data_IF_807460960242
#
_entry.id   IF_807460960242
#
_cell.length_a   1.000
_cell.length_b   1.000
_cell.length_c   1.000
_cell.angle_alpha   90.00
_cell.angle_beta   90.00
_cell.angle_gamma   90.00
#
_symmetry.space_group_name_H-M   'P 1'
#
loop_
_entity.id
_entity.type
_entity.pdbx_description
1 polymer ?
#
# COMPACT_ATOMS: atom_id res chain seq x y z
N UNK A 1 8.72 -6.54 -13.56
CA UNK A 1 7.67 -7.11 -14.75
C UNK A 1 7.10 -7.59 -14.65
N UNK A 2 5.54 -8.00 -15.24
CA UNK A 2 4.60 -9.05 -14.89
C UNK A 2 3.96 -9.63 -16.12
N UNK A 3 3.60 -10.47 -16.42
CA UNK A 3 2.69 -11.72 -16.92
C UNK A 3 1.66 -10.17 -18.24
N UNK A 4 1.86 -9.88 -19.17
CA UNK A 4 0.61 -9.35 -20.02
C UNK A 4 -0.46 -9.62 -20.10
N UNK A 5 -1.23 -9.09 -21.16
CA UNK A 5 -2.89 -9.37 -21.14
C UNK A 5 -2.78 -10.56 -21.86
N UNK A 6 -3.41 -12.07 -21.21
CA UNK A 6 -3.24 -13.18 -21.40
C UNK A 6 -2.55 -14.19 -21.01
N UNK A 7 -1.73 -13.73 -19.99
CA UNK A 7 -0.40 -14.37 -18.89
C UNK A 7 0.81 -14.38 -19.65
N UNK A 8 0.87 -13.87 -21.20
CA UNK A 8 2.19 -13.30 -22.23
C UNK A 8 3.20 -13.32 -21.44
N UNK A 9 4.63 -14.10 -21.33
CA UNK A 9 5.85 -13.64 -20.62
C UNK A 9 6.58 -13.40 -21.75
N UNK A 10 6.80 -13.51 -23.36
CA UNK A 10 7.42 -13.01 -24.21
C UNK A 10 7.80 -11.74 -23.88
N UNK A 11 9.16 -11.31 -24.32
CA UNK A 11 9.85 -10.05 -24.64
C UNK A 11 9.12 -9.52 -25.56
N UNK A 12 8.35 -8.15 -25.03
CA UNK A 12 7.38 -7.22 -26.06
C UNK A 12 6.14 -7.47 -25.52
N UNK A 13 5.54 -8.45 -24.69
CA UNK A 13 3.99 -8.46 -24.50
C UNK A 13 3.88 -8.57 -22.81
N UNK A 14 5.29 -8.26 -21.85
CA UNK A 14 5.18 -8.09 -20.63
C UNK A 14 4.77 -6.48 -20.14
N UNK A 15 3.66 -6.61 -19.08
CA UNK A 15 3.56 -4.73 -18.91
C UNK A 15 4.23 -4.85 -17.44
N UNK A 16 4.93 -3.42 -17.27
CA UNK A 16 5.82 -2.93 -16.45
C UNK A 16 4.85 -2.33 -14.95
N UNK A 17 4.70 -3.09 -14.16
CA UNK A 17 4.22 -2.19 -12.80
C UNK A 17 5.71 -1.53 -11.93
N UNK A 18 5.04 -0.41 -11.85
CA UNK A 18 6.06 0.83 -10.70
C UNK A 18 5.17 1.38 -9.83
N UNK A 19 6.11 2.28 -9.49
CA UNK A 19 5.57 2.47 -8.09
C UNK A 19 6.17 3.83 -7.45
N UNK A 20 6.07 4.70 -7.22
CA UNK A 20 6.82 6.11 -7.62
C UNK A 20 6.53 6.38 -5.54
N UNK A 21 7.28 6.48 -4.49
CA UNK A 21 6.49 7.20 -3.60
C UNK A 21 7.38 8.42 -3.32
N UNK A 22 6.08 9.51 -3.19
CA UNK A 22 6.29 10.75 -2.84
C UNK A 22 5.78 11.32 -1.93
N UNK A 23 6.78 11.93 -0.76
CA UNK A 23 6.72 12.20 0.69
C UNK A 23 6.01 13.90 0.24
N UNK A 24 4.45 13.91 1.34
CA UNK A 24 3.95 15.44 0.99
C UNK A 24 3.54 15.34 2.36
N UNK A 25 3.58 16.63 3.40
CA UNK A 25 3.06 16.68 4.26
C UNK A 25 1.35 16.89 4.71
N UNK A 26 0.68 15.86 5.48
CA UNK A 26 -0.25 15.65 5.25
C UNK A 26 -1.30 16.54 5.21
N UNK A 27 -1.21 17.57 5.87
CA UNK A 27 -1.44 18.91 5.73
C UNK A 27 -1.81 19.94 5.23
N UNK A 28 -0.85 19.98 4.27
CA UNK A 28 -0.34 20.96 3.02
C UNK A 28 -1.70 21.25 2.18
N UNK A 29 -1.46 22.18 1.38
CA UNK A 29 -2.23 22.89 0.46
C UNK A 29 -2.17 21.94 -1.11
N UNK A 30 -0.80 21.47 -0.94
CA UNK A 30 0.02 20.68 -2.52
C UNK A 30 -0.68 19.61 -2.05
N UNK A 31 -0.61 18.71 -0.96
CA UNK A 31 -1.07 17.17 -0.97
C UNK A 31 -2.67 17.43 -0.52
N UNK A 32 -3.28 18.65 -0.25
CA UNK A 32 -5.16 18.57 -0.73
C UNK A 32 -4.87 18.94 -2.27
N UNK A 33 -4.44 19.56 -2.88
CA UNK A 33 -4.69 19.83 -4.24
C UNK A 33 -4.10 18.66 -5.04
N UNK A 34 -3.27 18.06 -4.62
CA UNK A 34 -3.12 16.31 -5.23
C UNK A 34 -4.15 15.48 -5.25
N UNK A 35 -4.85 15.25 -3.54
CA UNK A 35 -5.83 14.55 -3.37
C UNK A 35 -6.99 14.71 -4.28
N UNK A 36 -7.25 16.25 -4.93
CA UNK A 36 -8.64 16.57 -5.16
C UNK A 36 -8.12 16.52 -6.93
N UNK A 37 -9.48 16.04 -7.15
CA UNK A 37 -9.85 15.40 -8.62
C UNK A 37 -9.67 16.32 -9.57
N UNK A 38 -9.95 16.16 -10.73
CA UNK A 38 -10.19 17.09 -11.73
C UNK A 38 -11.60 17.60 -11.90
N UNK A 39 -12.36 17.33 -11.46
CA UNK A 39 -13.92 17.87 -11.15
C UNK A 39 -14.25 18.45 -9.74
N UNK A 40 -13.26 18.49 -9.01
CA UNK A 40 -12.77 19.31 -7.32
C UNK A 40 -13.17 18.59 -6.53
N UNK A 41 -13.51 16.99 -6.54
CA UNK A 41 -13.70 16.42 -5.63
C UNK A 41 -12.23 15.81 -4.58
N UNK A 42 -12.64 15.75 -3.14
CA UNK A 42 -11.50 15.60 -2.55
C UNK A 42 -11.32 14.21 -2.47
N UNK A 43 -10.37 13.17 -2.24
CA UNK A 43 -10.32 11.69 -2.19
C UNK A 43 -9.48 11.87 -0.70
N UNK A 44 -9.73 10.59 0.11
CA UNK A 44 -9.26 10.69 1.10
C UNK A 44 -7.96 9.34 1.28
N UNK A 45 -8.18 8.81 -0.10
CA UNK A 45 -7.07 7.64 -0.07
C UNK A 45 -6.69 7.49 -1.45
N UNK A 46 -7.68 7.35 -2.36
CA UNK A 46 -7.40 6.69 -3.96
C UNK A 46 -8.16 8.01 -4.63
N UNK A 47 -7.14 8.52 -5.53
CA UNK A 47 -7.70 9.26 -6.31
C UNK A 47 -7.30 8.19 -8.16
N UNK A 48 -8.87 8.09 -8.22
CA UNK A 48 -8.66 7.21 -9.15
C UNK A 48 -7.71 7.36 -10.08
N UNK A 49 -7.85 6.47 -11.50
CA UNK A 49 -7.25 6.44 -12.70
C UNK A 49 -8.47 7.24 -13.60
N UNK A 50 -7.45 8.47 -14.45
CA UNK A 50 -8.15 9.13 -15.30
C UNK A 50 -8.71 10.23 -14.59
N UNK A 51 -8.55 10.54 -13.15
CA UNK A 51 -9.54 11.90 -12.73
C UNK A 51 -7.92 12.80 -11.64
N UNK A 52 -6.81 12.32 -12.03
CA UNK A 52 -5.77 13.51 -11.35
C UNK A 52 -5.93 14.67 -12.86
N UNK A 53 -6.08 15.70 -11.99
CA UNK A 53 -5.86 17.22 -12.61
C UNK A 53 -4.26 16.72 -13.87
N UNK A 54 -4.84 17.28 -14.65
CA UNK A 54 -3.61 17.10 -16.11
C UNK A 54 -2.49 17.63 -15.93
N UNK A 55 -2.78 19.15 -14.88
CA UNK A 55 -1.43 19.58 -14.46
C UNK A 55 -0.68 19.21 -13.92
N UNK A 56 -1.08 18.76 -12.84
CA UNK A 56 -0.41 17.78 -12.12
C UNK A 56 0.66 16.23 -12.66
N UNK A 57 -0.30 15.74 -13.71
CA UNK A 57 0.39 15.13 -14.04
C UNK A 57 1.88 15.59 -14.95
N UNK A 58 1.44 16.60 -15.48
CA UNK A 58 2.88 17.48 -16.55
C UNK A 58 3.52 17.80 -15.29
N UNK A 59 3.26 18.39 -14.09
CA UNK A 59 4.41 18.81 -13.14
C UNK A 59 5.03 17.58 -13.13
N UNK A 60 4.56 16.81 -12.21
CA UNK A 60 5.01 15.14 -12.28
C UNK A 60 5.86 14.72 -13.11
N UNK A 61 5.52 14.52 -14.62
CA UNK A 61 6.41 14.37 -15.29
C UNK A 61 7.90 15.11 -15.79
N UNK A 62 7.21 16.26 -15.42
CA UNK A 62 8.68 17.33 -15.84
C UNK A 62 9.66 17.32 -14.58
N UNK A 63 9.10 16.90 -13.19
CA UNK A 63 9.93 16.74 -12.07
C UNK A 63 10.43 15.23 -12.04
N UNK A 64 10.06 14.72 -12.67
CA UNK A 64 11.03 13.29 -12.56
C UNK A 64 12.60 13.26 -13.39
N UNK A 65 12.75 14.31 -14.64
CA UNK A 65 14.14 13.93 -14.77
C UNK A 65 15.00 15.03 -13.66
N UNK A 66 14.89 15.26 -12.62
CA UNK A 66 15.21 15.83 -11.94
C UNK A 66 15.84 15.12 -10.42
N UNK A 67 15.08 13.85 -10.26
CA UNK A 67 15.14 13.01 -9.45
C UNK A 67 14.99 11.51 -9.59
N UNK A 68 14.53 11.37 -10.94
CA UNK A 68 14.36 9.52 -11.10
C UNK A 68 15.58 9.48 -12.14
N UNK A 69 16.33 8.34 -11.70
CA UNK A 69 17.04 8.05 -13.22
C UNK A 69 16.47 8.19 -14.77
N UNK A 70 16.92 8.17 -15.80
CA UNK A 70 16.31 8.05 -17.11
C UNK A 70 15.64 7.31 -17.34
N UNK A 71 15.70 5.75 -16.70
CA UNK A 71 15.23 4.77 -17.08
C UNK A 71 13.70 4.71 -16.88
N UNK A 72 13.32 5.12 -14.81
CA UNK A 72 12.76 5.54 -14.43
C UNK A 72 11.36 6.77 -14.86
N UNK A 73 12.28 7.75 -15.03
CA UNK A 73 12.02 8.86 -15.88
C UNK A 73 11.01 8.52 -17.02
N UNK A 74 11.94 7.90 -17.88
CA UNK A 74 11.14 7.42 -18.99
C UNK A 74 9.58 6.50 -18.64
N UNK A 75 9.32 5.88 -17.85
CA UNK A 75 8.32 5.04 -17.39
C UNK A 75 7.42 6.02 -17.06
N UNK A 76 7.86 6.49 -16.02
CA UNK A 76 6.48 7.94 -15.73
C UNK A 76 6.03 8.65 -16.96
N UNK A 77 7.20 9.25 -17.89
CA UNK A 77 6.79 9.98 -19.22
C UNK A 77 5.68 9.28 -19.99
N UNK A 78 5.94 7.63 -20.27
CA UNK A 78 5.44 6.95 -21.26
C UNK A 78 3.99 6.22 -20.50
N UNK A 79 3.29 6.47 -18.95
CA UNK A 79 2.49 6.53 -18.56
C UNK A 79 1.39 7.12 -18.66
N UNK A 80 0.33 6.39 -19.44
CA UNK A 80 -1.01 8.07 -20.24
C UNK A 80 -1.62 7.70 -18.79
N UNK A 81 -2.26 7.06 -18.25
CA UNK A 81 -3.21 6.51 -16.81
C UNK A 81 -2.67 6.46 -15.41
N UNK A 82 -1.72 7.28 -14.93
CA UNK A 82 -1.25 7.26 -13.42
C UNK A 82 -2.29 7.32 -12.38
N UNK A 83 -2.42 6.73 -11.61
CA UNK A 83 -3.25 7.03 -10.34
C UNK A 83 -2.01 7.43 -9.13
N UNK A 84 -2.88 8.40 -8.01
CA UNK A 84 -2.27 8.49 -7.05
C UNK A 84 -2.93 7.50 -5.47
N UNK A 85 -2.44 7.48 -4.84
CA UNK A 85 -3.21 5.92 -3.32
C UNK A 85 -2.19 6.79 -2.17
N UNK A 86 -2.71 7.37 -1.01
CA UNK A 86 -2.15 8.04 -0.11
C UNK A 86 -1.95 6.66 0.70
N UNK A 87 -0.49 6.86 1.17
CA UNK A 87 -0.16 5.20 2.19
C UNK A 87 -0.63 5.49 3.59
N UNK A 88 -1.56 4.57 4.02
CA UNK A 88 -2.38 4.22 4.81
C UNK A 88 -2.21 2.89 5.44
N UNK A 89 -1.70 2.43 6.81
CA UNK A 89 -2.32 1.93 7.52
C UNK A 89 -3.12 1.49 8.64
N UNK A 90 -3.72 0.11 8.71
CA UNK A 90 -4.98 0.40 9.55
C UNK A 90 -4.85 -1.30 10.96
N UNK A 91 -5.15 -1.33 11.29
CA UNK A 91 -5.08 -2.84 12.34
C UNK A 91 -6.63 -2.77 12.74
N UNK A 92 -7.58 -3.55 12.54
CA UNK A 92 -8.59 -4.35 13.53
C UNK A 92 -8.77 -3.94 14.66
N UNK A 93 -9.72 -3.69 15.79
CA UNK A 93 -9.18 -4.05 16.95
C UNK A 93 -8.92 -5.57 17.78
N UNK A 94 -9.87 -6.33 16.82
CA UNK A 94 -9.85 -7.72 16.91
C UNK A 94 -10.06 -8.62 15.44
N UNK A 95 -9.42 -9.42 15.78
CA UNK A 95 -10.11 -10.62 14.56
C UNK A 95 -11.12 -11.49 14.73
N UNK A 96 -11.71 -11.22 15.38
CA UNK A 96 -13.65 -12.19 15.31
C UNK A 96 -14.44 -11.41 15.88
N UNK A 97 -15.18 -11.91 15.76
CA UNK A 97 -16.96 -11.70 15.64
C UNK A 97 -17.78 -12.33 15.84
N UNK A 98 -19.06 -11.89 16.73
CA UNK A 98 -20.22 -13.06 16.83
C UNK A 98 -19.89 -14.43 17.41
N UNK A 99 -18.95 -13.86 18.38
CA UNK A 99 -18.79 -14.98 19.37
C UNK A 99 -17.89 -16.08 18.55
N UNK A 100 -16.85 -16.00 17.56
CA UNK A 100 -16.10 -16.52 16.78
C UNK A 100 -17.25 -17.09 15.92
N UNK A 101 -18.11 -17.09 15.39
CA UNK A 101 -18.37 -17.54 14.01
C UNK A 101 -18.28 -16.40 13.18
N UNK A 102 -17.66 -14.87 13.01
CA UNK A 102 -17.19 -14.00 11.53
C UNK A 102 -15.60 -14.14 12.20
N UNK A 103 -14.53 -14.75 11.48
CA UNK A 103 -13.39 -14.51 11.17
C UNK A 103 -13.11 -13.40 10.10
N UNK A 104 -11.50 -12.38 10.64
CA UNK A 104 -11.45 -11.68 9.78
C UNK A 104 -10.34 -12.30 9.60
N UNK A 105 -9.27 -11.90 8.15
CA UNK A 105 -8.27 -12.24 7.76
C UNK A 105 -7.61 -11.20 6.23
N UNK A 106 -6.32 -11.49 6.36
CA UNK A 106 -5.65 -10.61 5.78
C UNK A 106 -5.97 -9.43 5.96
N UNK A 107 -5.96 -8.97 4.74
CA UNK A 107 -5.96 -7.31 4.29
C UNK A 107 -7.26 -6.75 5.39
N UNK A 108 -8.43 -7.60 5.81
CA UNK A 108 -9.29 -7.31 6.74
C UNK A 108 -8.97 -6.93 8.08
N UNK A 109 -7.94 -8.03 8.92
CA UNK A 109 -7.33 -7.83 10.04
C UNK A 109 -6.47 -6.57 9.90
N UNK A 110 -5.75 -6.57 9.27
CA UNK A 110 -4.71 -5.07 9.29
C UNK A 110 -4.03 -5.10 7.78
N UNK A 111 -4.44 -3.66 7.05
CA UNK A 111 -3.77 -3.09 6.01
C UNK A 111 -2.58 -2.79 6.09
N UNK A 112 -1.57 -3.23 5.78
CA UNK A 112 0.11 -2.92 5.84
C UNK A 112 0.27 -1.53 4.95
N UNK A 113 1.66 -0.67 5.52
CA UNK A 113 2.10 0.40 4.30
C UNK A 113 2.73 -0.61 3.43
N UNK A 114 3.03 -0.29 2.12
CA UNK A 114 3.15 -1.39 1.00
C UNK A 114 4.92 -1.77 1.22
N UNK A 115 5.47 -1.18 2.13
CA UNK A 115 7.39 -1.31 2.43
C UNK A 115 7.67 -2.52 2.75
N UNK A 116 6.61 -3.49 3.45
CA UNK A 116 7.09 -4.91 3.72
C UNK A 116 6.86 -5.58 2.75
N UNK A 117 5.74 -5.46 2.04
CA UNK A 117 5.20 -6.71 0.65
C UNK A 117 4.64 -7.81 1.71
N UNK A 118 4.05 -7.47 2.99
CA UNK A 118 3.73 -8.82 3.90
C UNK A 118 2.12 -9.19 3.62
N UNK A 119 1.20 -8.23 2.86
CA UNK A 119 -0.43 -8.76 3.24
C UNK A 119 -0.33 -10.21 2.44
N UNK A 120 0.36 -10.63 1.42
CA UNK A 120 0.33 -11.70 0.98
C UNK A 120 0.59 -13.13 2.01
N UNK A 121 1.82 -12.38 2.26
CA UNK A 121 2.36 -13.63 3.42
C UNK A 121 1.53 -13.26 4.79
N UNK A 122 0.68 -12.71 5.29
CA UNK A 122 -0.29 -12.28 6.18
C UNK A 122 -1.78 -13.09 5.63
N UNK A 123 -2.02 -13.03 4.27
CA UNK A 123 -3.25 -14.02 4.09
C UNK A 123 -3.09 -15.58 4.04
N UNK A 124 -1.93 -15.47 3.97
CA UNK A 124 -1.47 -17.23 3.31
C UNK A 124 -1.69 -17.75 5.26
N UNK A 125 -0.50 -17.02 5.66
CA UNK A 125 -0.02 -17.71 7.46
C UNK A 125 -1.43 -17.70 8.27
N UNK A 126 -2.51 -16.16 7.99
CA UNK A 126 -3.53 -16.82 8.43
C UNK A 126 -4.91 -18.19 7.87
N UNK A 127 -4.52 -18.20 6.53
CA UNK A 127 -4.50 -19.85 5.82
C UNK A 127 -4.82 -20.75 6.80
N UNK A 128 -3.24 -21.00 6.99
CA UNK A 128 -2.46 -21.88 7.37
C UNK A 128 -2.81 -22.41 9.01
N UNK A 129 -3.26 -21.53 9.73
CA UNK A 129 -3.84 -21.14 11.09
C UNK A 129 -4.85 -21.02 11.21
N UNK A 130 -6.10 -21.46 10.34
CA UNK A 130 -7.39 -21.60 10.41
C UNK A 130 -7.22 -23.10 10.16
N UNK A 131 -6.59 -23.82 8.86
CA UNK A 131 -6.09 -25.00 8.80
C UNK A 131 -6.23 -25.79 9.98
N UNK A 132 -5.08 -25.43 10.70
CA UNK A 132 -4.51 -25.87 12.10
C UNK A 132 -5.52 -26.06 13.19
N UNK A 133 -6.74 -24.62 13.26
CA UNK A 133 -7.70 -24.66 14.17
C UNK A 133 -9.06 -26.15 14.07
N UNK A 134 -9.31 -25.89 12.44
CA UNK A 134 -10.54 -27.07 11.70
C UNK A 134 -9.66 -28.47 11.79
N UNK A 135 -7.68 -28.79 11.94
CA UNK A 135 -7.69 -29.90 12.51
C UNK A 135 -7.93 -30.54 14.07
N UNK A 136 -8.07 -29.20 14.62
CA UNK A 136 -7.98 -29.23 16.07
C UNK A 136 -6.65 -29.68 16.99
N UNK A 137 -5.77 -28.43 16.04
CA UNK A 137 -4.56 -29.03 16.62
C UNK A 137 -3.48 -27.52 17.12
N UNK A 138 -4.48 -26.66 17.11
CA UNK A 138 -4.65 -25.61 17.86
C UNK A 138 -5.80 -24.96 18.55
N UNK A 139 -6.05 -24.14 19.36
CA UNK A 139 -7.37 -23.47 19.34
C UNK A 139 -7.66 -22.39 18.71
N UNK A 140 -8.80 -22.11 17.96
CA UNK A 140 -9.40 -20.91 18.24
C UNK A 140 -8.47 -19.46 18.66
N UNK A 141 -8.35 -19.66 20.21
CA UNK A 141 -7.99 -18.59 20.65
C UNK A 141 -6.46 -18.21 20.39
N UNK A 142 -5.38 -19.45 20.57
CA UNK A 142 -4.39 -19.52 19.84
C UNK A 142 -4.11 -18.54 18.83
N UNK A 143 -5.30 -19.01 17.79
CA UNK A 143 -4.87 -18.69 16.42
C UNK A 143 -5.82 -16.95 16.44
N UNK A 144 -6.22 -16.77 17.30
CA UNK A 144 -6.48 -14.89 17.55
C UNK A 144 -5.37 -14.04 18.02
N UNK A 145 -4.71 -15.08 18.79
CA UNK A 145 -3.81 -14.23 19.41
C UNK A 145 -2.71 -14.19 18.19
N UNK A 146 -1.90 -15.19 17.58
CA UNK A 146 -0.98 -15.19 16.35
C UNK A 146 -1.21 -14.07 15.30
N UNK A 147 -2.58 -14.41 14.78
CA UNK A 147 -3.02 -13.03 13.90
C UNK A 147 -3.02 -11.75 14.53
N UNK A 148 -3.14 -11.53 15.52
CA UNK A 148 -3.17 -10.24 16.03
C UNK A 148 -1.53 -9.71 16.50
N UNK A 149 -0.96 -10.82 16.92
CA UNK A 149 0.64 -10.51 17.19
C UNK A 149 1.23 -9.99 15.71
N UNK A 150 1.30 -11.07 15.05
CA UNK A 150 1.66 -10.66 13.67
C UNK A 150 1.28 -9.22 12.89
N UNK A 151 -0.17 -9.15 13.13
CA UNK A 151 -0.57 -7.51 11.86
C UNK A 151 0.27 -6.59 13.19
N UNK A 152 0.51 -6.53 14.55
CA UNK A 152 0.72 -5.05 15.17
C UNK A 152 2.74 -5.68 14.76
N UNK A 153 3.05 -6.84 14.63
CA UNK A 153 4.75 -6.63 14.59
C UNK A 153 4.82 -5.72 13.03
N UNK A 154 4.53 -6.16 12.18
CA UNK A 154 4.18 -6.70 10.57
C UNK A 154 3.93 -4.86 10.47
N UNK A 155 3.23 -4.17 11.49
CA UNK A 155 2.35 -2.51 10.92
C UNK A 155 3.78 -2.13 11.85
N UNK A 156 4.31 -1.98 12.48
CA UNK A 156 5.57 -1.31 13.71
C UNK A 156 6.63 -1.61 12.35
N UNK A 157 6.77 -2.65 11.99
CA UNK A 157 7.94 -2.63 10.78
C UNK A 157 7.78 -1.54 9.40
N UNK A 158 6.64 -2.10 9.70
CA UNK A 158 5.90 -1.07 7.92
C UNK A 158 6.07 0.52 8.57
N UNK A 159 5.62 0.99 9.08
CA UNK A 159 6.10 2.17 10.08
C UNK A 159 7.34 2.43 10.61
N UNK A 160 7.96 1.39 10.47
CA UNK A 160 9.66 2.18 10.97
C UNK A 160 10.35 2.22 9.55
N UNK A 161 10.08 1.29 8.35
CA UNK A 161 10.52 1.54 6.92
C UNK A 161 10.42 2.41 6.35
N UNK A 162 8.94 2.80 6.24
CA UNK A 162 8.14 4.26 5.43
C UNK A 162 8.65 5.40 6.97
N UNK A 163 8.73 5.37 7.76
CA UNK A 163 9.50 6.53 8.73
C UNK A 163 10.83 7.02 7.92
N UNK A 164 12.16 5.91 7.85
CA UNK A 164 12.98 6.74 7.33
C UNK A 164 13.03 6.57 5.94
N UNK A 165 12.27 6.37 5.27
CA UNK A 165 11.90 6.38 3.47
C UNK A 165 11.64 8.08 3.99
N UNK A 166 10.78 8.17 4.24
CA UNK A 166 9.81 9.75 5.05
C UNK A 166 10.78 11.17 5.25
N UNK A 167 11.59 10.79 6.25
CA UNK A 167 12.13 11.60 7.01
C UNK A 167 14.15 11.20 6.79
N UNK A 168 14.61 10.59 5.73
CA UNK A 168 15.76 10.45 5.46
C UNK A 168 16.79 10.20 6.76
N UNK A 169 16.34 9.39 7.91
CA UNK A 169 16.68 8.45 9.20
C UNK A 169 16.34 9.05 10.28
N UNK A 170 15.78 10.61 10.24
CA UNK A 170 15.73 10.95 11.43
C UNK A 170 14.24 10.42 11.91
N UNK A 171 14.20 10.01 13.71
CA UNK A 171 13.19 9.97 13.76
C UNK A 171 11.98 10.75 13.87
N UNK A 172 11.17 10.71 13.06
CA UNK A 172 9.76 11.76 13.00
C UNK A 172 9.16 11.81 13.69
N UNK A 173 9.93 12.22 14.89
CA UNK A 173 9.42 12.64 16.70
C UNK A 173 9.61 14.51 16.65
N UNK A 174 10.17 15.03 15.85
CA UNK A 174 10.24 16.25 15.54
C UNK A 174 9.69 17.42 15.27
N UNK A 175 8.91 17.20 14.23
CA UNK A 175 7.85 17.53 13.36
C UNK A 175 6.61 17.31 13.34
N UNK A 176 6.02 17.14 14.55
CA UNK A 176 4.25 17.37 14.90
C UNK A 176 4.06 18.50 14.83
#
# INVERSE_FOLDING_TARGET
LIPGKGGHTEPGQRLINWVWYCNYPAKSDIYKDLMTDSEGYHHHFTLPVGKIQARLVEQQKGYTSQVLSPQFAELVRQTKTPFVQAITDVISPKADFMDGKLLLVGDAVAGFRPHTAASTNQAAYHALLLENVMKGEISLGEELAAVMEYARHMSEAGKRMGNRSQFSGKDGREEQ
#
